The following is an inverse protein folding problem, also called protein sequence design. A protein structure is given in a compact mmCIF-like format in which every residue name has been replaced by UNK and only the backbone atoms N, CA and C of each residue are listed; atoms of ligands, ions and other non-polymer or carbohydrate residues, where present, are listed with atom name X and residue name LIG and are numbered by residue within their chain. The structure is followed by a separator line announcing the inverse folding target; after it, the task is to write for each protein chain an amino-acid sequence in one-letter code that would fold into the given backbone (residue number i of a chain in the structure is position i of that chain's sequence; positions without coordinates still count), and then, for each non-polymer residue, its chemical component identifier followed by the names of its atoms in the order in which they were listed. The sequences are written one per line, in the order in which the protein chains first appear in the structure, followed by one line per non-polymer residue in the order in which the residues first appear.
data_IF_441806110497
#
_entry.id   IF_441806110497
#
_cell.length_a   1.000
_cell.length_b   1.000
_cell.length_c   1.000
_cell.angle_alpha   90.00
_cell.angle_beta   90.00
_cell.angle_gamma   90.00
#
_symmetry.space_group_name_H-M   'P 1'
#
loop_
_entity.id
_entity.type
_entity.pdbx_description
1 polymer ?
#
# COMPACT_ATOMS: atom_id res chain seq x y z
N UNK A 1 -32.24 -17.97 -9.33
CA UNK A 1 -31.52 -19.05 -9.00
C UNK A 1 -32.53 -20.04 -8.45
N UNK A 2 -32.92 -20.81 -8.59
CA UNK A 2 -33.55 -21.89 -7.43
C UNK A 2 -32.01 -22.88 -7.23
N UNK A 3 -31.25 -22.81 -6.72
CA UNK A 3 -29.64 -22.96 -6.24
C UNK A 3 -30.23 -23.79 -4.93
N UNK A 4 -30.52 -25.34 -4.89
CA UNK A 4 -30.44 -25.96 -4.05
C UNK A 4 -29.18 -26.00 -3.47
N UNK A 5 -28.76 -25.46 -2.51
CA UNK A 5 -27.26 -25.89 -1.66
C UNK A 5 -27.02 -27.18 -1.05
N UNK A 6 -26.50 -28.10 -1.79
CA UNK A 6 -26.26 -29.14 -0.94
C UNK A 6 -24.98 -29.47 -0.43
N UNK A 7 -25.44 -29.35 1.06
CA UNK A 7 -24.04 -29.98 1.66
C UNK A 7 -23.34 -31.41 1.66
N UNK A 8 -22.58 -31.56 0.72
CA UNK A 8 -22.05 -32.69 0.03
C UNK A 8 -21.38 -33.71 1.34
N UNK A 9 -22.01 -34.14 2.09
CA UNK A 9 -21.19 -35.14 2.71
C UNK A 9 -21.91 -36.49 2.52
N UNK A 10 -21.80 -37.67 2.59
CA UNK A 10 -22.09 -39.12 2.63
C UNK A 10 -21.69 -39.30 4.26
N UNK A 11 -22.60 -39.81 4.65
CA UNK A 11 -23.06 -40.10 6.15
C UNK A 11 -22.04 -41.39 6.68
N UNK A 12 -21.63 -42.01 6.10
CA UNK A 12 -20.54 -42.94 6.78
C UNK A 12 -19.07 -42.83 6.32
N UNK A 13 -18.85 -42.26 5.41
CA UNK A 13 -17.26 -42.12 5.45
C UNK A 13 -16.59 -40.65 6.30
N UNK A 14 -17.25 -40.19 6.69
CA UNK A 14 -16.35 -39.39 7.86
C UNK A 14 -17.24 -39.14 9.75
N UNK A 15 -17.88 -40.46 9.68
CA UNK A 15 -18.05 -40.53 10.95
C UNK A 15 -17.47 -41.01 12.20
N UNK A 16 -16.61 -40.11 12.82
CA UNK A 16 -16.08 -40.61 14.19
C UNK A 16 -16.89 -40.11 15.25
N UNK A 17 -16.54 -40.74 16.86
CA UNK A 17 -17.06 -40.67 18.02
C UNK A 17 -17.98 -38.99 18.19
N UNK A 18 -16.34 -38.19 17.31
CA UNK A 18 -17.31 -37.06 17.51
C UNK A 18 -17.58 -35.94 16.37
N UNK A 19 -17.55 -36.33 15.47
CA UNK A 19 -17.94 -35.89 13.94
C UNK A 19 -19.26 -36.59 13.48
N UNK A 20 -19.90 -35.66 13.07
CA UNK A 20 -21.31 -36.45 12.27
C UNK A 20 -21.38 -34.96 11.26
N UNK A 21 -21.30 -35.68 10.13
CA UNK A 21 -22.16 -34.36 9.06
C UNK A 21 -23.35 -34.94 8.30
N UNK A 22 -24.20 -34.05 8.01
CA UNK A 22 -25.40 -33.78 7.77
C UNK A 22 -25.95 -32.61 6.31
N UNK A 23 -26.10 -33.28 5.61
CA UNK A 23 -26.32 -32.39 4.34
C UNK A 23 -27.73 -31.17 4.45
N UNK A 24 -27.50 -30.17 4.64
CA UNK A 24 -28.80 -29.25 4.61
C UNK A 24 -29.31 -28.68 3.08
N UNK A 25 -30.05 -28.97 2.88
CA UNK A 25 -30.64 -28.91 1.90
C UNK A 25 -31.68 -27.92 1.13
N UNK A 26 -31.59 -26.25 0.95
CA UNK A 26 -32.37 -25.12 1.30
C UNK A 26 -32.30 -24.42 -0.52
N UNK A 27 -33.33 -23.69 -0.34
CA UNK A 27 -33.42 -22.76 -1.33
C UNK A 27 -32.60 -21.95 -0.95
N UNK A 28 -31.63 -20.42 -1.91
CA UNK A 28 -31.47 -19.37 -1.67
C UNK A 28 -32.06 -18.96 -0.58
N UNK A 29 -33.22 -18.00 -0.58
CA UNK A 29 -34.19 -17.39 -0.19
C UNK A 29 -34.73 -18.10 1.24
N UNK A 30 -34.22 -19.06 1.76
CA UNK A 30 -34.89 -19.81 2.74
C UNK A 30 -34.10 -20.84 3.56
N UNK A 31 -32.45 -20.85 2.97
CA UNK A 31 -31.26 -21.63 3.45
C UNK A 31 -31.15 -21.07 5.24
N UNK A 32 -31.02 -19.92 5.82
CA UNK A 32 -31.18 -19.12 6.95
C UNK A 32 -32.07 -19.66 8.04
N UNK A 33 -32.95 -19.75 7.27
CA UNK A 33 -34.38 -20.44 8.33
C UNK A 33 -34.16 -21.66 8.59
N UNK A 34 -34.12 -22.60 7.19
CA UNK A 34 -33.73 -24.12 7.19
C UNK A 34 -32.54 -24.45 8.26
N UNK A 35 -31.21 -23.59 8.60
CA UNK A 35 -30.20 -23.74 8.95
C UNK A 35 -30.84 -23.63 10.66
N UNK A 36 -31.93 -22.79 11.01
CA UNK A 36 -32.45 -22.06 11.94
C UNK A 36 -32.76 -23.81 12.99
N UNK A 37 -34.28 -24.25 11.89
CA UNK A 37 -34.59 -25.33 12.19
C UNK A 37 -33.82 -26.48 12.44
N UNK A 38 -32.36 -26.40 11.78
CA UNK A 38 -31.54 -27.89 11.74
C UNK A 38 -30.54 -27.73 13.44
N UNK A 39 -30.52 -25.91 14.13
CA UNK A 39 -30.13 -25.67 15.42
C UNK A 39 -31.09 -26.02 16.24
N UNK A 40 -32.10 -26.09 16.07
CA UNK A 40 -33.31 -26.55 17.08
C UNK A 40 -33.24 -27.74 17.30
N UNK A 41 -33.32 -28.70 15.98
CA UNK A 41 -33.37 -29.90 16.18
C UNK A 41 -32.71 -30.78 16.82
N UNK A 42 -30.91 -29.81 16.89
CA UNK A 42 -29.39 -30.59 17.16
C UNK A 42 -28.88 -29.53 17.25
N UNK A 43 -27.47 -30.08 17.77
CA UNK A 43 -26.17 -29.54 18.00
C UNK A 43 -25.74 -29.21 16.57
N UNK A 44 -25.80 -28.00 15.87
CA UNK A 44 -25.02 -27.57 15.02
C UNK A 44 -24.23 -26.65 15.09
N UNK A 45 -22.61 -27.30 15.67
CA UNK A 45 -21.19 -26.53 15.54
C UNK A 45 -20.37 -25.82 14.45
N UNK A 46 -20.69 -26.65 13.11
CA UNK A 46 -20.15 -25.97 12.03
C UNK A 46 -20.70 -26.14 11.01
N UNK A 47 -20.42 -25.04 9.89
CA UNK A 47 -21.71 -25.52 8.45
C UNK A 47 -20.33 -24.83 7.57
N UNK A 48 -20.06 -25.83 6.30
CA UNK A 48 -19.07 -25.45 5.47
C UNK A 48 -19.64 -25.61 4.16
N UNK A 49 -19.38 -25.09 3.09
CA UNK A 49 -19.66 -25.78 1.55
C UNK A 49 -20.09 -23.75 1.60
N UNK A 50 -21.66 -24.32 0.55
CA UNK A 50 -22.43 -22.87 -0.03
C UNK A 50 -23.26 -22.45 0.63
N UNK A 51 -22.90 -20.84 0.97
CA UNK A 51 -23.92 -20.32 2.00
C UNK A 51 -24.57 -18.91 1.43
N UNK A 52 -26.16 -18.41 2.20
CA UNK A 52 -25.69 -17.24 1.83
C UNK A 52 -25.77 -16.21 3.21
N UNK A 53 -25.67 -14.44 2.60
CA UNK A 53 -25.33 -13.83 3.43
C UNK A 53 -26.57 -13.99 4.67
N UNK A 54 -27.30 -14.27 4.39
CA UNK A 54 -28.30 -14.50 5.77
C UNK A 54 -27.78 -15.68 6.72
N UNK A 55 -27.30 -16.56 5.79
CA UNK A 55 -26.71 -17.74 6.98
C UNK A 55 -25.99 -17.40 7.66
N UNK A 56 -24.79 -16.54 7.44
CA UNK A 56 -23.89 -15.72 8.35
C UNK A 56 -24.13 -15.04 9.16
N UNK A 57 -24.99 -15.25 8.94
CA UNK A 57 -25.66 -14.03 10.57
C UNK A 57 -26.86 -15.02 11.51
N UNK A 58 -26.62 -16.28 11.33
CA UNK A 58 -27.26 -16.99 12.39
C UNK A 58 -26.19 -16.95 13.37
N UNK A 59 -26.40 -16.89 14.89
CA UNK A 59 -25.35 -16.97 16.09
C UNK A 59 -25.04 -18.65 16.48
N UNK A 60 -23.92 -18.58 16.71
CA UNK A 60 -23.66 -19.50 17.87
C UNK A 60 -22.81 -21.12 16.61
N UNK A 61 -22.92 -20.49 15.43
CA UNK A 61 -22.98 -21.34 14.47
C UNK A 61 -21.19 -20.94 13.80
N UNK A 62 -20.28 -21.56 13.64
CA UNK A 62 -18.82 -21.01 12.75
C UNK A 62 -19.09 -21.76 11.32
N UNK A 63 -18.89 -20.50 10.56
CA UNK A 63 -18.25 -20.58 8.99
C UNK A 63 -17.46 -21.66 8.74
N UNK A 64 -17.30 -22.54 8.19
CA UNK A 64 -15.58 -23.82 7.77
C UNK A 64 -15.85 -23.17 6.21
N UNK A 65 -14.85 -22.29 5.89
CA UNK A 65 -14.33 -22.11 4.12
C UNK A 65 -16.10 -21.95 3.61
N UNK A 66 -16.87 -20.69 4.07
CA UNK A 66 -17.83 -20.77 3.47
C UNK A 66 -17.60 -20.21 2.12
N UNK A 67 -18.23 -20.49 0.71
CA UNK A 67 -18.44 -20.03 -0.38
C UNK A 67 -19.94 -19.31 -0.70
N UNK A 68 -19.98 -18.27 -0.53
CA UNK A 68 -21.11 -17.29 -1.26
C UNK A 68 -21.29 -17.41 -2.55
N UNK A 69 -22.64 -17.16 -2.64
CA UNK A 69 -23.01 -17.17 -4.19
C UNK A 69 -22.01 -16.05 -4.98
N UNK A 70 -22.53 -14.86 -4.17
CA UNK A 70 -22.18 -13.47 -4.68
C UNK A 70 -20.45 -13.16 -3.96
N UNK A 71 -19.71 -13.18 -4.69
CA UNK A 71 -18.19 -13.10 -3.84
C UNK A 71 -18.08 -11.82 -2.69
N UNK A 72 -17.67 -12.06 -1.93
CA UNK A 72 -17.34 -10.36 -0.75
C UNK A 72 -15.94 -10.79 -0.78
N UNK A 73 -15.73 -9.25 0.21
CA UNK A 73 -14.76 -9.31 0.48
C UNK A 73 -14.71 -9.71 2.30
N UNK A 74 -13.54 -10.30 3.02
CA UNK A 74 -13.86 -10.71 4.15
C UNK A 74 -13.79 -9.10 5.23
N UNK A 75 -14.90 -9.50 6.17
CA UNK A 75 -15.61 -8.39 6.84
C UNK A 75 -14.83 -9.10 8.58
N UNK A 76 -13.94 -9.94 8.46
CA UNK A 76 -13.11 -10.10 10.02
C UNK A 76 -14.13 -11.03 10.65
N UNK A 77 -14.97 -11.30 10.57
CA UNK A 77 -15.93 -12.14 11.46
C UNK A 77 -15.55 -13.37 12.12
N UNK A 78 -15.23 -12.90 13.75
CA UNK A 78 -14.57 -14.27 14.16
C UNK A 78 -15.30 -15.25 13.75
N UNK A 79 -16.65 -15.97 13.53
CA UNK A 79 -17.15 -17.06 13.49
C UNK A 79 -17.11 -18.41 12.12
N UNK A 80 -16.45 -16.79 11.39
CA UNK A 80 -16.21 -17.09 9.69
C UNK A 80 -14.54 -17.25 9.53
N UNK A 81 -14.39 -18.63 9.31
CA UNK A 81 -12.96 -19.71 9.55
C UNK A 81 -12.82 -19.19 8.14
N UNK A 82 -11.26 -18.77 7.07
CA UNK A 82 -11.44 -18.74 5.56
C UNK A 82 -10.66 -20.51 5.78
N UNK A 83 -10.58 -21.25 4.90
CA UNK A 83 -9.74 -22.03 4.37
C UNK A 83 -8.97 -22.04 3.00
N UNK A 84 -9.76 -21.00 1.87
CA UNK A 84 -9.68 -20.99 0.93
C UNK A 84 -8.41 -19.33 0.49
N UNK A 85 -8.43 -19.14 -0.14
CA UNK A 85 -7.53 -17.68 -0.46
C UNK A 85 -9.06 -17.14 -0.49
N UNK A 86 -8.80 -15.67 0.45
CA UNK A 86 -10.08 -14.83 0.33
C UNK A 86 -10.04 -14.15 -1.19
N UNK A 87 -10.81 -13.46 -1.20
CA UNK A 87 -10.58 -12.30 -2.40
C UNK A 87 -10.03 -11.33 -2.55
N UNK A 88 -9.03 -10.97 -1.52
CA UNK A 88 -8.17 -9.85 -1.33
C UNK A 88 -7.10 -10.82 -1.86
N UNK A 89 -6.83 -11.70 -0.94
CA UNK A 89 -5.26 -12.58 -1.08
C UNK A 89 -5.65 -12.83 -2.62
N UNK A 90 -6.50 -13.66 -3.15
CA UNK A 90 -6.31 -14.11 -5.18
C UNK A 90 -6.06 -12.64 -6.08
N UNK A 91 -6.90 -11.33 -5.26
CA UNK A 91 -6.07 -10.09 -6.09
C UNK A 91 -4.59 -9.88 -5.87
N UNK A 92 -4.36 -9.92 -4.71
CA UNK A 92 -2.93 -9.67 -4.05
C UNK A 92 -1.71 -10.72 -4.82
N UNK A 93 -1.85 -12.05 -4.96
CA UNK A 93 -1.35 -12.83 -5.80
C UNK A 93 -1.51 -12.78 -7.15
N UNK A 94 -2.85 -12.65 -7.69
CA UNK A 94 -2.82 -12.22 -9.34
C UNK A 94 -2.01 -11.21 -9.88
N UNK A 95 -2.44 -9.49 -8.79
CA UNK A 95 -1.47 -9.16 -9.28
C UNK A 95 -0.18 -8.78 -9.13
N UNK A 96 0.68 -9.95 -8.38
CA UNK A 96 1.91 -10.27 -8.35
C UNK A 96 2.90 -11.16 -9.29
N UNK A 97 1.66 -11.99 -9.76
CA UNK A 97 1.82 -12.86 -10.83
C UNK A 97 2.08 -11.71 -12.50
N UNK A 98 1.10 -10.99 -12.66
CA UNK A 98 0.60 -10.02 -14.02
C UNK A 98 1.50 -9.03 -13.50
N UNK A 99 2.33 -8.10 -12.18
CA UNK A 99 3.61 -7.50 -12.20
C UNK A 99 5.15 -8.10 -12.45
N UNK A 100 5.21 -9.57 -12.51
CA UNK A 100 6.74 -10.30 -13.24
C UNK A 100 6.39 -10.50 -14.52
N UNK A 101 5.12 -10.78 -14.76
CA UNK A 101 4.71 -10.67 -16.43
C UNK A 101 4.91 -9.70 -17.02
N UNK A 102 5.26 -9.43 -18.40
CA UNK A 102 5.04 -7.97 -19.02
C UNK A 102 3.77 -7.17 -18.96
N UNK A 103 3.09 -6.80 -18.02
CA UNK A 103 1.61 -6.93 -18.25
C UNK A 103 0.99 -5.60 -19.06
N UNK A 104 0.30 -6.10 -20.04
CA UNK A 104 -0.57 -5.27 -20.81
C UNK A 104 -1.59 -4.35 -20.21
N UNK A 105 -2.12 -3.89 -20.61
CA UNK A 105 -3.64 -3.38 -20.36
C UNK A 105 -4.36 -3.91 -18.75
N UNK A 106 -4.48 -3.81 -17.62
CA UNK A 106 -4.94 -4.42 -16.97
C UNK A 106 -6.76 -3.31 -16.75
N UNK A 107 -7.60 -4.39 -16.86
CA UNK A 107 -8.54 -3.92 -16.89
C UNK A 107 -9.96 -4.95 -15.21
N UNK A 108 -10.74 -4.21 -14.92
CA UNK A 108 -11.91 -5.07 -14.14
C UNK A 108 -13.00 -4.70 -14.38
N UNK A 109 -13.95 -6.23 -14.35
CA UNK A 109 -15.01 -5.99 -14.23
C UNK A 109 -15.84 -6.71 -13.72
N UNK A 110 -16.61 -5.63 -12.75
CA UNK A 110 -16.95 -6.81 -11.52
C UNK A 110 -18.23 -6.52 -10.82
N UNK A 111 -19.07 -7.39 -10.57
CA UNK A 111 -21.09 -7.52 -11.07
C UNK A 111 -20.66 -8.12 -8.96
N UNK A 112 -21.21 -6.87 -7.87
CA UNK A 112 -21.35 -7.46 -6.77
C UNK A 112 -21.73 -6.01 -6.53
N UNK A 113 -22.48 -6.41 -4.75
CA UNK A 113 -23.10 -5.01 -4.36
C UNK A 113 -21.62 -4.42 -3.60
N UNK A 114 -20.54 -5.07 -3.10
CA UNK A 114 -19.33 -4.37 -3.13
C UNK A 114 -18.17 -4.26 -3.36
N UNK A 115 -18.78 -4.04 -4.82
CA UNK A 115 -18.03 -4.07 -6.23
C UNK A 115 -16.79 -2.74 -6.40
N UNK A 116 -17.46 -1.46 -5.69
CA UNK A 116 -16.39 -0.41 -5.70
C UNK A 116 -15.38 -0.57 -4.38
N UNK A 117 -15.83 -1.11 -3.50
CA UNK A 117 -14.91 -1.57 -2.18
C UNK A 117 -13.59 -2.90 -2.67
N UNK A 118 -14.13 -3.82 -3.84
CA UNK A 118 -13.54 -4.70 -4.33
C UNK A 118 -12.73 -3.93 -5.52
N UNK A 119 -12.94 -2.67 -6.01
CA UNK A 119 -12.20 -2.29 -6.81
C UNK A 119 -10.69 -1.85 -6.05
N UNK A 120 -11.63 -0.71 -5.50
CA UNK A 120 -10.27 -0.19 -4.00
C UNK A 120 -8.99 -1.46 -3.37
N UNK A 121 -9.58 -2.40 -3.31
CA UNK A 121 -8.65 -3.49 -3.03
C UNK A 121 -7.90 -3.88 -4.23
N UNK A 122 -8.08 -4.25 -5.17
CA UNK A 122 -7.92 -4.27 -6.69
C UNK A 122 -6.61 -3.38 -6.54
N UNK A 123 -6.84 -2.04 -6.73
CA UNK A 123 -6.12 -1.14 -6.87
C UNK A 123 -5.20 -0.69 -6.30
N UNK A 124 -5.15 -1.50 -5.16
CA UNK A 124 -3.97 -1.29 -3.85
C UNK A 124 -2.89 -3.02 -4.21
N UNK A 125 -3.74 -3.69 -4.96
CA UNK A 125 -2.73 -4.90 -4.79
C UNK A 125 -2.11 -4.57 -6.44
N UNK A 126 -2.77 -3.90 -7.33
CA UNK A 126 -1.99 -3.84 -8.24
C UNK A 126 -1.10 -2.93 -8.03
N UNK A 127 -0.76 -1.97 -7.31
CA UNK A 127 0.42 -0.91 -7.04
C UNK A 127 0.92 -0.98 -6.27
N UNK A 128 0.63 -2.25 -5.81
CA UNK A 128 1.46 -3.02 -4.95
C UNK A 128 3.16 -3.69 -5.80
N UNK A 129 2.52 -4.01 -6.93
CA UNK A 129 3.31 -4.58 -7.33
C UNK A 129 3.84 -3.69 -8.86
N UNK A 130 3.35 -2.33 -8.81
CA UNK A 130 3.80 -1.89 -9.84
C UNK A 130 2.80 -2.05 -11.16
N UNK A 131 1.58 -2.01 -11.15
CA UNK A 131 0.85 -2.61 -12.38
C UNK A 131 -0.65 -1.84 -12.13
N UNK A 132 -0.32 -0.45 -12.90
CA UNK A 132 -1.84 0.15 -13.05
C UNK A 132 -2.76 -0.44 -13.70
N UNK A 133 -4.06 -0.32 -12.93
CA UNK A 133 -5.28 -0.55 -13.70
C UNK A 133 -5.85 0.98 -14.38
N UNK A 134 -6.11 0.24 -15.31
CA UNK A 134 -6.28 0.69 -17.03
C UNK A 134 -7.73 1.80 -17.02
N UNK A 135 -8.73 0.83 -16.55
CA UNK A 135 -10.11 1.22 -16.36
C UNK A 135 -10.70 -0.21 -15.21
N UNK A 136 -11.85 0.06 -14.57
CA UNK A 136 -12.64 -0.74 -13.77
C UNK A 136 -13.89 -0.58 -13.99
N UNK A 137 -15.44 -1.22 -14.49
CA UNK A 137 -16.37 -1.43 -14.49
C UNK A 137 -17.29 -2.07 -13.41
N UNK A 138 -18.08 -1.34 -12.56
CA UNK A 138 -18.96 -1.61 -11.75
C UNK A 138 -20.38 -2.06 -12.16
N UNK A 139 -20.89 -3.35 -11.90
CA UNK A 139 -22.17 -4.02 -12.20
C UNK A 139 -22.91 -4.17 -11.21
N UNK A 140 -24.14 -3.65 -11.22
CA UNK A 140 -25.44 -4.36 -11.09
C UNK A 140 -25.65 -5.82 -11.67
N UNK A 141 -25.84 -6.75 -10.31
CA UNK A 141 -26.46 -8.33 -10.29
C UNK A 141 -26.86 -9.04 -11.40
N UNK A 142 -27.49 -7.92 -12.20
CA UNK A 142 -28.19 -8.36 -13.52
C UNK A 142 -28.00 -7.66 -14.78
N UNK A 143 -27.00 -6.83 -14.62
CA UNK A 143 -26.20 -6.45 -15.58
C UNK A 143 -25.40 -7.53 -16.80
N UNK A 144 -25.23 -7.44 -17.92
CA UNK A 144 -24.70 -8.29 -18.91
C UNK A 144 -23.22 -7.86 -18.42
N UNK A 145 -22.53 -9.07 -18.37
CA UNK A 145 -20.63 -8.81 -17.97
C UNK A 145 -20.08 -8.60 -18.89
N UNK A 146 -20.35 -9.59 -20.18
CA UNK A 146 -19.47 -10.01 -21.04
C UNK A 146 -18.93 -9.03 -22.21
N UNK A 147 -20.42 -7.69 -22.00
CA UNK A 147 -19.81 -6.82 -23.21
C UNK A 147 -19.26 -5.48 -22.65
N UNK A 148 -18.58 -5.88 -21.44
CA UNK A 148 -17.72 -4.82 -21.39
C UNK A 148 -16.12 -5.74 -21.28
N UNK A 149 -15.82 -6.74 -21.95
CA UNK A 149 -14.61 -7.33 -21.99
C UNK A 149 -13.42 -6.75 -22.79
N UNK A 150 -12.13 -6.23 -22.55
CA UNK A 150 -11.43 -5.87 -24.02
C UNK A 150 -11.18 -6.92 -24.95
N UNK A 151 -10.51 -6.56 -25.81
CA UNK A 151 -10.38 -7.55 -27.06
C UNK A 151 -8.76 -7.83 -27.01
N UNK A 152 -8.13 -6.86 -25.69
CA UNK A 152 -6.70 -7.44 -25.32
C UNK A 152 -6.22 -7.23 -24.33
N UNK A 153 -5.36 -7.76 -23.60
CA UNK A 153 -4.97 -7.47 -22.41
C UNK A 153 -5.05 -8.20 -20.79
N UNK A 154 -5.36 -8.22 -20.16
CA UNK A 154 -5.18 -8.72 -19.03
C UNK A 154 -7.09 -7.81 -18.40
N UNK A 155 -7.89 -8.68 -17.79
CA UNK A 155 -9.09 -8.28 -17.38
C UNK A 155 -9.71 -9.56 -16.00
N UNK A 156 -9.75 -8.95 -14.93
CA UNK A 156 -9.97 -9.42 -13.82
C UNK A 156 -11.67 -9.41 -13.99
N UNK A 157 -12.35 -10.95 -13.77
CA UNK A 157 -13.97 -10.89 -13.79
C UNK A 157 -14.11 -11.52 -12.78
N UNK A 158 -15.28 -10.54 -11.85
CA UNK A 158 -15.88 -11.06 -10.79
C UNK A 158 -17.17 -10.74 -10.79
N UNK A 159 -18.07 -12.01 -10.13
CA UNK A 159 -19.65 -12.25 -10.10
C UNK A 159 -19.93 -13.30 -11.16
N UNK A 160 -19.35 -13.83 -11.53
CA UNK A 160 -20.20 -14.70 -12.65
C UNK A 160 -21.13 -15.45 -12.46
N UNK A 161 -22.55 -15.74 -13.15
CA UNK A 161 -22.90 -16.52 -13.55
C UNK A 161 -22.79 -17.96 -14.43
N UNK A 162 -23.79 -18.84 -14.77
CA UNK A 162 -23.05 -20.23 -15.36
C UNK A 162 -23.35 -20.07 -16.76
N UNK A 163 -24.12 -18.46 -17.19
CA UNK A 163 -24.36 -18.42 -18.84
C UNK A 163 -23.32 -17.51 -19.26
N UNK A 164 -22.09 -16.83 -18.51
CA UNK A 164 -21.02 -15.98 -18.31
C UNK A 164 -20.05 -17.02 -19.05
N UNK A 165 -19.98 -18.13 -18.44
CA UNK A 165 -18.89 -19.02 -18.26
C UNK A 165 -18.75 -19.34 -19.98
N UNK A 166 -19.63 -19.96 -20.39
CA UNK A 166 -19.77 -20.32 -21.88
C UNK A 166 -19.51 -18.63 -22.78
N UNK A 167 -19.97 -17.51 -22.56
CA UNK A 167 -19.56 -16.46 -22.91
C UNK A 167 -18.23 -16.09 -23.09
N UNK A 168 -17.55 -15.82 -21.68
CA UNK A 168 -16.34 -16.18 -21.86
C UNK A 168 -15.03 -16.46 -22.39
N UNK A 169 -15.64 -17.99 -22.72
CA UNK A 169 -14.87 -18.91 -23.72
C UNK A 169 -15.20 -18.82 -24.91
N UNK A 170 -16.08 -18.41 -25.76
CA UNK A 170 -16.47 -17.78 -27.26
C UNK A 170 -15.61 -16.32 -27.16
N UNK A 171 -15.40 -15.41 -26.08
CA UNK A 171 -14.81 -14.38 -26.31
C UNK A 171 -13.58 -14.20 -26.45
N UNK A 172 -12.23 -15.24 -25.61
CA UNK A 172 -11.26 -15.41 -25.63
C UNK A 172 -10.85 -16.16 -26.71
N UNK A 173 -11.67 -17.18 -27.66
CA UNK A 173 -11.17 -17.85 -28.92
C UNK A 173 -11.39 -16.97 -29.55
N UNK A 174 -12.10 -16.20 -29.61
CA UNK A 174 -12.55 -14.61 -30.77
C UNK A 174 -11.36 -14.01 -30.29
N UNK A 175 -10.75 -13.45 -29.42
CA UNK A 175 -9.74 -12.72 -28.83
C UNK A 175 -8.78 -13.12 -28.19
N UNK A 176 -7.37 -13.62 -29.37
CA UNK A 176 -6.29 -14.23 -28.91
C UNK A 176 -5.65 -13.60 -27.33
N UNK A 177 -5.19 -11.83 -27.88
CA UNK A 177 -4.76 -10.93 -27.32
C UNK A 177 -5.24 -10.86 -25.39
N UNK A 178 -6.56 -11.24 -25.27
CA UNK A 178 -7.31 -11.11 -24.05
C UNK A 178 -6.67 -12.70 -22.98
N UNK A 179 -5.97 -12.44 -21.78
CA UNK A 179 -6.26 -12.95 -20.66
C UNK A 179 -7.41 -12.97 -19.66
N UNK A 180 -8.19 -13.75 -18.94
CA UNK A 180 -9.22 -13.10 -17.99
C UNK A 180 -9.00 -14.09 -17.10
N UNK A 181 -9.13 -12.78 -15.89
CA UNK A 181 -8.64 -13.27 -14.53
C UNK A 181 -9.66 -13.96 -13.82
N UNK A 182 -9.85 -14.96 -12.91
CA UNK A 182 -11.82 -15.16 -12.05
C UNK A 182 -11.14 -15.52 -10.81
N UNK A 183 -12.05 -15.52 -9.43
CA UNK A 183 -11.77 -15.75 -8.14
C UNK A 183 -12.14 -17.46 -7.91
N UNK A 184 -11.30 -17.76 -7.51
CA UNK A 184 -11.37 -19.27 -7.28
C UNK A 184 -12.46 -20.04 -6.94
N UNK A 185 -13.34 -19.26 -6.07
CA UNK A 185 -14.60 -19.39 -5.67
C UNK A 185 -15.41 -19.64 -6.45
N UNK A 186 -15.46 -19.08 -7.42
CA UNK A 186 -16.64 -19.17 -8.48
C UNK A 186 -16.33 -20.17 -9.71
N UNK A 187 -15.00 -19.97 -9.61
CA UNK A 187 -14.58 -21.30 -10.67
C UNK A 187 -14.77 -22.94 -9.97
N UNK A 188 -14.87 -22.55 -8.35
CA UNK A 188 -15.58 -24.34 -7.79
C UNK A 188 -16.92 -24.44 -7.82
N UNK A 189 -17.74 -23.27 -8.14
CA UNK A 189 -18.81 -23.45 -7.78
C UNK A 189 -19.66 -23.70 -9.26
N UNK A 190 -18.90 -22.82 -10.08
CA UNK A 190 -19.51 -23.20 -11.57
C UNK A 190 -18.18 -24.23 -12.79
N UNK A 191 -17.58 -25.22 -11.76
CA UNK A 191 -16.65 -25.70 -12.22
C UNK A 191 -17.49 -26.57 -13.71
N UNK A 192 -18.15 -27.54 -13.33
CA UNK A 192 -18.58 -28.03 -14.86
C UNK A 192 -19.11 -27.38 -15.89
N UNK A 193 -19.86 -26.31 -15.65
CA UNK A 193 -19.42 -24.88 -16.57
C UNK A 193 -18.33 -24.52 -17.56
N UNK A 194 -17.22 -24.51 -16.38
CA UNK A 194 -15.85 -24.35 -16.84
C UNK A 194 -15.21 -25.44 -18.18
N UNK A 195 -15.43 -26.82 -17.39
CA UNK A 195 -14.93 -27.79 -18.26
C UNK A 195 -15.62 -28.29 -19.46
N UNK A 196 -17.17 -27.90 -19.05
CA UNK A 196 -17.93 -27.94 -20.90
C UNK A 196 -17.42 -27.18 -21.78
N UNK A 197 -17.50 -25.42 -21.08
CA UNK A 197 -16.33 -24.25 -21.81
C UNK A 197 -15.30 -24.39 -22.77
N UNK A 198 -14.36 -25.17 -21.78
CA UNK A 198 -12.99 -25.05 -22.20
C UNK A 198 -12.06 -26.06 -22.45
N UNK A 199 -12.71 -27.44 -22.10
CA UNK A 199 -12.08 -29.05 -22.57
C UNK A 199 -11.49 -28.67 -24.00
N UNK A 200 -12.24 -28.44 -24.95
CA UNK A 200 -12.12 -28.75 -26.53
C UNK A 200 -11.56 -27.34 -27.09
N UNK A 201 -11.13 -26.67 -25.93
CA UNK A 201 -10.34 -24.83 -26.60
C UNK A 201 -9.09 -24.82 -26.85
N UNK A 202 -8.53 -23.50 -27.57
CA UNK A 202 -7.16 -23.42 -26.97
C UNK A 202 -7.12 -22.19 -25.98
N UNK A 203 -8.62 -20.96 -25.56
CA UNK A 203 -8.43 -20.73 -24.61
C UNK A 203 -8.33 -21.27 -23.35
N UNK A 204 -7.85 -22.15 -22.83
CA UNK A 204 -7.76 -22.79 -21.72
C UNK A 204 -6.41 -21.65 -21.05
N UNK A 205 -5.43 -21.70 -21.75
CA UNK A 205 -4.15 -21.02 -21.13
C UNK A 205 -4.30 -19.81 -20.82
N UNK A 206 -5.82 -18.83 -20.86
CA UNK A 206 -5.74 -17.41 -21.03
C UNK A 206 -7.16 -17.13 -19.92
N UNK A 207 -7.42 -18.29 -19.52
CA UNK A 207 -8.56 -18.21 -17.92
C UNK A 207 -7.56 -18.28 -16.99
N UNK A 208 -7.36 -17.83 -16.59
CA UNK A 208 -6.39 -17.65 -14.80
C UNK A 208 -6.84 -17.69 -13.48
N UNK A 209 -6.73 -18.11 -12.99
CA UNK A 209 -7.42 -18.19 -11.16
C UNK A 209 -5.60 -18.23 -10.08
N UNK A 210 -6.64 -18.29 -8.83
CA UNK A 210 -5.62 -18.83 -7.84
C UNK A 210 -6.16 -19.01 -7.09
N UNK A 211 -5.33 -20.10 -6.48
CA UNK A 211 -5.68 -21.50 -5.77
C UNK A 211 -5.00 -21.95 -4.49
N UNK A 212 -5.15 -22.15 -3.27
CA UNK A 212 -4.39 -22.94 -2.37
C UNK A 212 -4.38 -24.92 -2.76
N UNK A 213 -5.48 -25.00 -3.03
CA UNK A 213 -5.90 -26.66 -3.64
C UNK A 213 -4.20 -27.00 -3.82
N UNK A 214 -4.24 -27.93 -3.71
CA UNK A 214 -3.61 -29.34 -4.63
C UNK A 214 -4.52 -29.68 -5.59
N UNK A 215 -3.65 -30.01 -6.99
CA UNK A 215 -4.70 -30.45 -8.18
C UNK A 215 -5.46 -31.75 -7.98
N UNK A 216 -6.87 -31.63 -7.63
CA UNK A 216 -7.80 -32.54 -7.44
C UNK A 216 -7.80 -33.85 -8.39
N UNK A 217 -6.87 -34.07 -9.15
CA UNK A 217 -7.00 -35.18 -10.10
C UNK A 217 -4.98 -35.46 -10.09
N UNK A 218 -4.07 -35.04 -9.32
CA UNK A 218 -3.06 -35.26 -8.86
C UNK A 218 -2.58 -36.81 -7.79
N UNK A 219 -2.50 -37.96 -8.43
CA UNK A 219 -2.57 -38.80 -7.67
C UNK A 219 -0.60 -39.39 -7.70
N UNK A 220 0.51 -38.72 -7.91
CA UNK A 220 0.90 -38.61 -7.62
C UNK A 220 2.53 -38.48 -6.50
N UNK A 221 1.79 -37.37 -5.79
CA UNK A 221 2.03 -37.70 -3.83
C UNK A 221 1.25 -38.40 -3.32
N UNK A 222 1.55 -39.70 -3.09
CA UNK A 222 1.33 -40.71 -1.91
C UNK A 222 0.74 -40.42 -0.95
N UNK A 223 0.79 -39.28 -0.42
CA UNK A 223 1.33 -38.93 1.34
C UNK A 223 -0.01 -37.70 1.33
N UNK A 224 -0.45 -36.92 -0.04
CA UNK A 224 -1.13 -35.62 -0.18
C UNK A 224 -2.32 -35.60 0.25
N UNK A 225 -3.24 -34.68 0.30
CA UNK A 225 -4.25 -34.17 0.29
C UNK A 225 -5.09 -34.80 -0.52
N UNK A 226 -4.16 -34.79 -1.49
CA UNK A 226 -5.15 -34.44 -2.79
C UNK A 226 -5.29 -36.41 -3.21
N UNK A 227 -4.60 -37.00 -2.93
CA UNK A 227 -4.24 -38.66 -3.11
C UNK A 227 -4.98 -39.43 -1.85
N UNK A 228 -5.24 -38.84 -0.28
CA UNK A 228 -6.50 -39.23 0.18
C UNK A 228 -7.97 -39.06 -0.41
N UNK A 229 -7.92 -37.86 -0.69
CA UNK A 229 -9.13 -37.37 -1.08
C UNK A 229 -10.05 -38.29 -2.42
N UNK A 230 -9.13 -38.54 -3.25
CA UNK A 230 -9.28 -39.41 -4.89
C UNK A 230 -9.19 -41.02 -4.18
N UNK A 231 -8.94 -41.60 -3.12
CA UNK A 231 -9.41 -43.11 -2.28
C UNK A 231 -11.19 -42.70 -2.16
N UNK A 232 -11.49 -41.63 -2.39
CA UNK A 232 -12.81 -41.65 -1.46
C UNK A 232 -13.69 -40.76 -3.01
N UNK A 233 -13.03 -40.29 -3.75
CA UNK A 233 -13.77 -39.74 -5.40
C UNK A 233 -14.06 -40.70 -6.09
N UNK A 234 -15.27 -41.00 -6.31
CA UNK A 234 -15.89 -41.92 -6.91
C UNK A 234 -16.72 -41.05 -8.10
N UNK A 235 -17.92 -42.04 -8.99
CA UNK A 235 -18.61 -41.64 -10.05
C UNK A 235 -19.67 -40.66 -9.51
N UNK A 236 -20.10 -40.71 -8.11
CA UNK A 236 -20.62 -40.07 -7.18
C UNK A 236 -19.85 -38.70 -6.57
N UNK A 237 -18.87 -38.75 -6.57
CA UNK A 237 -18.22 -37.39 -5.87
C UNK A 237 -17.10 -37.65 -6.59
N UNK A 238 -17.32 -36.58 -7.63
CA UNK A 238 -16.44 -36.47 -8.78
C UNK A 238 -14.91 -35.19 -8.27
N UNK A 239 -13.82 -36.01 -8.87
CA UNK A 239 -12.73 -34.91 -8.45
C UNK A 239 -12.62 -33.58 -9.09
N UNK A 240 -13.12 -33.44 -8.40
CA UNK A 240 -13.31 -31.63 -8.72
C UNK A 240 -13.27 -30.65 -7.72
N UNK A 241 -13.04 -29.52 -7.88
CA UNK A 241 -12.41 -28.50 -6.54
C UNK A 241 -13.34 -28.21 -5.58
N UNK A 242 -14.82 -28.29 -5.27
CA UNK A 242 -15.58 -28.08 -4.75
C UNK A 242 -15.87 -29.09 -3.63
N UNK A 243 -15.81 -30.70 -4.27
CA UNK A 243 -15.97 -31.34 -3.58
C UNK A 243 -14.58 -32.16 -2.45
N UNK A 244 -13.22 -31.42 -3.13
CA UNK A 244 -12.22 -31.15 -2.40
C UNK A 244 -12.26 -30.04 -1.26
N UNK A 245 -12.67 -29.02 -1.64
CA UNK A 245 -12.64 -28.05 -0.66
C UNK A 245 -13.56 -28.41 0.76
N UNK A 246 -14.72 -29.13 0.71
CA UNK A 246 -15.50 -30.02 1.60
C UNK A 246 -14.66 -31.04 2.29
N UNK A 247 -14.19 -31.87 2.13
CA UNK A 247 -12.59 -33.23 2.17
C UNK A 247 -12.06 -32.50 3.53
N UNK A 248 -11.39 -31.42 2.62
CA UNK A 248 -10.30 -30.72 3.65
C UNK A 248 -10.61 -29.64 4.38
N UNK A 249 -11.82 -29.06 4.57
CA UNK A 249 -12.82 -28.45 5.60
C UNK A 249 -12.80 -29.56 6.82
N UNK A 250 -13.55 -30.91 6.21
CA UNK A 250 -13.73 -32.17 7.39
C UNK A 250 -12.06 -32.80 7.92
N UNK A 251 -11.51 -32.84 6.96
CA UNK A 251 -9.79 -33.12 7.35
C UNK A 251 -9.31 -32.34 8.63
N UNK A 252 -9.63 -31.24 8.40
CA UNK A 252 -8.77 -30.21 9.43
C UNK A 252 -10.50 -30.38 10.68
N UNK A 253 -11.53 -30.51 10.92
CA UNK A 253 -11.86 -30.68 11.98
C UNK A 253 -11.71 -31.95 12.92
N UNK A 254 -11.33 -33.12 11.52
CA UNK A 254 -10.95 -34.39 12.42
C UNK A 254 -9.66 -33.98 12.98
N UNK A 255 -8.77 -33.25 12.43
CA UNK A 255 -7.42 -32.60 13.58
C UNK A 255 -7.74 -32.23 14.70
N UNK A 256 -8.78 -31.37 14.63
CA UNK A 256 -8.94 -30.20 15.85
C UNK A 256 -9.69 -30.44 17.02
N UNK A 257 -11.51 -31.63 16.65
CA UNK A 257 -11.98 -31.81 17.40
C UNK A 257 -11.59 -32.67 18.40
N UNK A 258 -10.40 -34.13 17.91
CA UNK A 258 -10.24 -34.70 19.78
C UNK A 258 -9.37 -34.29 20.32
N UNK A 259 -8.46 -32.70 20.12
CA UNK A 259 -8.33 -31.99 21.30
C UNK A 259 -9.33 -31.18 21.96
N UNK A 260 -10.16 -31.14 22.21
CA UNK A 260 -11.36 -30.68 22.67
C UNK A 260 -12.08 -31.30 23.39
N UNK A 261 -12.05 -31.01 24.50
CA UNK A 261 -13.43 -31.25 25.77
C UNK A 261 -14.78 -31.33 25.72
N UNK A 262 -15.08 -30.08 25.10
CA UNK A 262 -16.65 -29.61 24.59
C UNK A 262 -16.71 -29.41 22.77
N UNK A 263 -17.18 -30.20 22.31
CA UNK A 263 -17.65 -29.26 20.78
C UNK A 263 -18.77 -28.51 20.78
N UNK A 264 -18.35 -27.43 20.35
CA UNK A 264 -18.99 -25.67 20.78
C UNK A 264 -18.51 -25.02 19.91
N UNK A 265 -19.80 -24.07 19.27
CA UNK A 265 -19.05 -22.77 18.22
C UNK A 265 -17.70 -22.13 18.95
N UNK A 266 -18.56 -21.67 20.25
CA UNK A 266 -17.13 -20.75 20.94
C UNK A 266 -15.90 -21.46 20.86
N UNK A 267 -15.79 -23.04 21.57
CA UNK A 267 -14.25 -23.42 21.65
C UNK A 267 -13.75 -24.16 20.77
N UNK A 268 -14.38 -23.94 19.49
CA UNK A 268 -14.09 -24.83 18.34
C UNK A 268 -13.30 -23.19 17.62
N UNK A 269 -14.23 -22.12 17.41
CA UNK A 269 -13.42 -20.81 16.87
C UNK A 269 -12.29 -20.34 18.02
N UNK A 270 -12.58 -20.91 18.85
CA UNK A 270 -10.78 -20.27 20.44
C UNK A 270 -10.19 -20.70 19.94
N UNK A 271 -10.26 -22.45 19.59
CA UNK A 271 -9.04 -23.46 19.54
C UNK A 271 -8.36 -22.81 18.32
N UNK A 272 -9.01 -22.49 17.05
CA UNK A 272 -8.03 -22.16 15.62
C UNK A 272 -7.83 -20.92 16.21
N UNK A 273 -8.43 -19.67 16.52
CA UNK A 273 -7.82 -18.81 16.76
C UNK A 273 -6.00 -18.22 17.61
N UNK A 274 -6.50 -19.40 18.58
CA UNK A 274 -5.62 -19.63 19.72
C UNK A 274 -4.18 -20.57 19.08
N UNK A 275 -4.37 -21.15 18.12
CA UNK A 275 -3.33 -22.17 17.62
C UNK A 275 -2.44 -21.30 16.11
N UNK A 276 -3.28 -19.92 16.09
CA UNK A 276 -2.70 -19.00 15.07
C UNK A 276 -2.10 -19.36 13.30
N UNK A 277 -1.81 -20.70 13.55
CA UNK A 277 -1.37 -21.35 12.01
C UNK A 277 -2.03 -23.25 12.96
N UNK A 278 -3.02 -23.28 11.59
CA UNK A 278 -3.23 -25.06 11.72
C UNK A 278 -2.36 -25.47 10.72
N UNK A 279 -1.63 -27.18 10.88
CA UNK A 279 -1.48 -27.53 9.56
C UNK A 279 -1.97 -29.10 10.00
N UNK A 280 -2.73 -29.34 8.57
CA UNK A 280 -3.96 -30.57 8.68
C UNK A 280 -3.34 -31.24 7.57
N UNK A 281 -2.95 -32.33 7.83
CA UNK A 281 -2.51 -33.10 6.34
C UNK A 281 -0.98 -32.59 6.02
N UNK A 282 -0.97 -32.43 4.96
CA UNK A 282 -0.62 -31.52 3.81
C UNK A 282 -0.66 -29.84 3.59
N UNK A 283 -1.56 -29.39 4.23
CA UNK A 283 -2.36 -28.04 4.01
C UNK A 283 -2.82 -27.23 5.16
N UNK A 284 -1.83 -26.06 5.29
CA UNK A 284 -1.53 -25.08 6.00
C UNK A 284 -2.21 -23.82 5.93
N UNK A 285 -3.38 -23.65 6.82
CA UNK A 285 -4.13 -22.41 7.26
C UNK A 285 -3.96 -21.48 7.89
N UNK A 286 -4.00 -20.58 7.57
CA UNK A 286 -4.02 -19.15 8.74
C UNK A 286 -2.73 -17.98 8.29
N UNK A 287 -2.32 -16.96 8.95
CA UNK A 287 -3.32 -16.39 10.45
C UNK A 287 -4.09 -16.57 10.54
N UNK A 288 -4.68 -17.45 11.79
CA UNK A 288 -5.68 -16.27 12.52
C UNK A 288 -5.15 -15.66 13.70
N UNK A 289 -5.67 -14.54 14.13
CA UNK A 289 -5.52 -13.81 15.40
C UNK A 289 -6.20 -12.69 15.33
N UNK A 290 -6.79 -12.51 16.79
CA UNK A 290 -7.72 -11.59 17.39
C UNK A 290 -7.42 -10.60 18.41
N UNK A 291 -5.73 -10.68 18.65
CA UNK A 291 -5.61 -10.19 19.61
C UNK A 291 -4.41 -8.83 19.36
N UNK A 292 -3.51 -9.20 18.70
CA UNK A 292 -2.01 -7.98 17.75
C UNK A 292 -2.65 -7.34 16.60
N UNK A 293 -3.12 -6.30 16.71
CA UNK A 293 -3.97 -5.47 15.80
C UNK A 293 -2.92 -3.78 15.70
N UNK A 294 -2.15 -3.87 16.62
CA UNK A 294 -1.14 -2.48 16.47
C UNK A 294 -0.16 -2.83 15.31
N UNK A 295 -0.60 -2.44 13.88
CA UNK A 295 0.78 -2.21 13.70
C UNK A 295 0.59 -1.86 11.80
N UNK A 296 -0.72 -2.89 11.62
CA UNK A 296 -1.17 -2.25 10.29
C UNK A 296 -1.27 -0.37 9.50
N UNK A 297 -0.40 -0.12 8.69
CA UNK A 297 -0.42 1.26 8.47
C UNK A 297 -1.91 1.17 7.81
N UNK A 298 -2.86 1.98 8.51
CA UNK A 298 -4.24 2.47 8.06
C UNK A 298 -5.19 1.88 8.44
N UNK A 299 -5.66 2.91 9.54
CA UNK A 299 -7.07 3.26 10.53
C UNK A 299 -6.93 2.13 11.13
N UNK A 300 -7.15 2.62 12.54
CA UNK A 300 -7.45 1.76 13.38
C UNK A 300 -8.97 1.07 13.38
N UNK A 301 -9.62 0.13 14.06
CA UNK A 301 -10.81 -0.13 13.99
C UNK A 301 -11.05 -1.44 14.77
N UNK A 302 -12.06 -1.49 15.80
CA UNK A 302 -12.65 -2.32 16.35
C UNK A 302 -13.10 -3.61 15.44
N UNK A 303 -12.83 -4.73 15.84
CA UNK A 303 -12.54 -5.96 14.88
C UNK A 303 -11.76 -6.56 13.94
N UNK A 304 -10.49 -6.39 14.41
CA UNK A 304 -9.09 -6.35 14.03
C UNK A 304 -9.11 -8.12 13.97
N UNK A 305 -9.90 -9.07 13.50
CA UNK A 305 -9.03 -10.34 13.38
C UNK A 305 -9.00 -10.86 12.08
N UNK A 306 -7.10 -10.71 11.84
CA UNK A 306 -6.60 -11.47 11.24
C UNK A 306 -7.11 -12.98 10.69
N UNK A 307 -7.40 -13.18 9.70
CA UNK A 307 -8.70 -14.64 9.05
C UNK A 307 -7.70 -14.36 7.82
N UNK A 308 -6.29 -14.87 7.24
CA UNK A 308 -6.00 -14.71 5.85
C UNK A 308 -6.11 -15.95 5.44
N UNK A 309 -7.05 -17.00 5.49
CA UNK A 309 -7.35 -18.19 4.73
C UNK A 309 -6.75 -19.04 4.57
N UNK A 310 -6.31 -18.33 3.58
CA UNK A 310 -4.90 -20.05 2.84
C UNK A 310 -3.56 -19.77 2.77
N UNK A 311 -2.93 -20.26 2.73
CA UNK A 311 -0.97 -20.30 2.32
C UNK A 311 -0.64 -21.22 0.88
N UNK A 312 0.51 -20.73 0.41
CA UNK A 312 0.88 -21.64 -0.48
C UNK A 312 -0.36 -21.44 -1.82
N UNK A 313 -0.36 -19.99 -1.82
CA UNK A 313 -1.47 -20.10 -3.50
C UNK A 313 -0.66 -19.95 -4.75
N UNK A 314 -1.24 -20.61 -5.44
CA UNK A 314 -0.39 -20.88 -6.89
C UNK A 314 -1.35 -20.21 -7.82
N UNK A 315 -0.69 -19.35 -8.56
CA UNK A 315 -1.43 -18.85 -10.19
C UNK A 315 -1.85 -20.06 -10.96
N UNK A 316 -2.83 -20.72 -11.49
CA UNK A 316 -3.43 -21.39 -12.20
C UNK A 316 -3.89 -20.85 -13.61
N UNK A 317 -3.64 -21.88 -14.82
CA UNK A 317 -4.54 -21.39 -15.89
C UNK A 317 -5.76 -22.62 -15.54
N UNK A 318 -6.75 -22.36 -16.49
CA UNK A 318 -7.74 -23.77 -16.81
C UNK A 318 -7.31 -24.66 -16.86
N UNK A 319 -6.23 -24.58 -18.45
CA UNK A 319 -5.18 -25.71 -19.03
C UNK A 319 -5.12 -26.36 -17.46
N UNK A 320 -4.41 -26.21 -16.48
CA UNK A 320 -3.81 -26.70 -15.18
C UNK A 320 -5.00 -27.32 -14.74
N UNK A 321 -5.64 -26.84 -14.36
CA UNK A 321 -7.22 -27.44 -13.98
C UNK A 321 -8.33 -28.56 -14.54
N UNK A 322 -7.09 -28.57 -16.02
CA UNK A 322 -8.19 -30.05 -16.82
C UNK A 322 -6.99 -30.57 -16.99
N UNK A 323 -5.62 -30.43 -17.01
CA UNK A 323 -4.58 -31.74 -17.04
C UNK A 323 -4.06 -31.09 -15.91
N UNK A 324 -3.46 -31.90 -15.12
CA UNK A 324 -2.80 -32.52 -14.15
C UNK A 324 -1.17 -32.21 -14.70
N UNK A 325 -0.53 -32.65 -15.87
CA UNK A 325 0.50 -32.39 -16.19
C UNK A 325 1.21 -30.96 -16.82
N UNK A 326 0.40 -29.85 -16.61
CA UNK A 326 0.63 -28.81 -17.20
C UNK A 326 0.68 -28.04 -15.50
N UNK A 327 2.19 -27.44 -16.36
CA UNK A 327 2.78 -26.08 -14.75
C UNK A 327 1.84 -25.25 -14.40
N UNK A 328 1.77 -24.97 -13.33
CA UNK A 328 1.22 -23.64 -12.48
C UNK A 328 2.20 -22.32 -13.17
N UNK A 329 1.23 -21.24 -13.18
CA UNK A 329 1.85 -20.31 -13.70
C UNK A 329 2.57 -19.32 -12.86
N UNK A 330 2.79 -19.82 -11.40
CA UNK A 330 3.51 -19.30 -10.65
C UNK A 330 3.86 -20.47 -9.15
N UNK A 331 4.89 -20.44 -8.55
CA UNK A 331 5.16 -21.26 -7.63
C UNK A 331 4.21 -20.64 -6.65
N UNK A 332 3.76 -21.72 -5.46
CA UNK A 332 3.24 -21.37 -4.36
C UNK A 332 3.44 -20.11 -3.70
N UNK A 333 2.70 -19.58 -2.83
CA UNK A 333 3.34 -18.36 -1.91
C UNK A 333 2.37 -17.71 -1.08
N UNK A 334 2.89 -17.38 0.21
CA UNK A 334 1.70 -17.07 0.92
C UNK A 334 1.99 -15.54 1.34
N UNK A 335 0.64 -14.80 0.85
CA UNK A 335 0.95 -13.10 0.43
C UNK A 335 1.28 -12.47 2.31
N UNK A 336 1.80 -11.61 1.86
CA UNK A 336 2.34 -10.83 2.85
C UNK A 336 1.09 -9.99 3.33
N UNK A 337 0.46 -9.50 2.50
CA UNK A 337 -1.05 -8.93 2.65
C UNK A 337 -0.55 -7.32 3.14
N UNK A 338 0.64 -6.94 2.84
CA UNK A 338 1.26 -5.61 3.16
C UNK A 338 0.92 -4.44 1.57
N UNK A 339 -0.09 -3.38 1.43
CA UNK A 339 -0.19 -3.09 0.60
C UNK A 339 1.32 -1.87 0.55
N UNK A 340 1.87 -1.05 -0.75
CA UNK A 340 2.27 -0.24 -1.08
C UNK A 340 1.45 0.66 -0.68
N UNK A 341 2.20 1.99 -0.28
CA UNK A 341 1.07 2.82 0.31
C UNK A 341 1.39 3.93 -0.98
N UNK A 342 0.46 4.47 -1.85
CA UNK A 342 0.80 4.86 -3.31
C UNK A 342 1.56 6.37 -3.14
N UNK A 343 0.95 6.43 -1.16
CA UNK A 343 1.34 8.36 -1.24
C UNK A 343 2.88 8.20 -0.70
N UNK A 344 3.69 7.02 -0.17
CA UNK A 344 5.41 6.96 0.54
C UNK A 344 5.77 7.71 -0.65
N UNK A 345 6.58 8.60 -0.41
CA UNK A 345 7.17 9.33 -0.70
C UNK A 345 6.91 10.43 -1.52
N UNK A 346 5.34 11.07 -1.62
CA UNK A 346 4.94 12.29 -2.15
C UNK A 346 4.56 13.15 -1.22
N UNK A 347 4.86 14.49 -1.11
CA UNK A 347 4.43 15.71 -0.34
C UNK A 347 3.09 15.68 -0.22
N UNK A 348 2.31 15.75 0.93
CA UNK A 348 0.87 16.16 0.79
C UNK A 348 0.97 17.44 0.34
N UNK A 349 -0.52 18.10 0.21
CA UNK A 349 -0.43 19.36 -0.50
C UNK A 349 -0.13 20.38 1.10
N UNK A 350 -0.49 20.30 2.17
CA UNK A 350 0.30 20.52 3.25
C UNK A 350 1.75 21.31 3.33
N UNK A 351 2.77 19.98 2.81
CA UNK A 351 3.97 19.98 3.12
C UNK A 351 4.50 20.76 1.95
N UNK A 352 4.00 20.34 0.72
CA UNK A 352 4.21 21.19 -0.61
C UNK A 352 4.26 22.74 -0.52
N UNK A 353 3.16 23.30 0.42
CA UNK A 353 3.55 24.66 0.69
C UNK A 353 3.78 25.11 1.73
N UNK A 354 4.12 24.26 2.73
CA UNK A 354 5.07 24.36 3.56
C UNK A 354 6.49 24.60 3.20
N UNK A 355 7.16 23.96 2.26
CA UNK A 355 8.51 23.95 2.14
C UNK A 355 8.44 24.95 0.42
N UNK A 356 6.88 25.29 -0.51
CA UNK A 356 7.37 26.58 -0.72
C UNK A 356 7.38 27.52 0.11
N UNK A 357 6.75 28.28 0.98
CA UNK A 357 6.38 29.31 1.84
C UNK A 357 8.15 29.07 2.64
N UNK A 358 8.91 28.12 3.12
CA UNK A 358 9.77 28.62 3.93
C UNK A 358 10.91 29.05 2.99
N UNK A 359 10.71 28.15 1.55
CA UNK A 359 12.25 29.00 0.71
C UNK A 359 11.70 29.86 -0.03
N UNK A 360 11.27 30.67 0.24
CA UNK A 360 10.36 31.97 -0.33
C UNK A 360 11.11 33.08 1.27
N UNK A 361 9.93 32.37 2.18
CA UNK A 361 10.76 33.58 3.42
C UNK A 361 12.48 33.66 3.17
N UNK A 362 13.04 32.24 3.37
CA UNK A 362 14.86 32.20 3.14
C UNK A 362 15.22 33.29 2.51
N UNK A 363 14.77 33.14 0.92
CA UNK A 363 15.26 34.17 -0.38
C UNK A 363 15.35 35.38 0.28
N UNK A 364 14.11 35.70 0.36
CA UNK A 364 13.87 37.41 1.16
C UNK A 364 15.36 37.71 2.39
N UNK A 365 14.58 36.59 3.33
CA UNK A 365 16.45 36.64 4.06
C UNK A 365 17.42 36.92 3.57
N UNK A 366 18.10 36.49 2.45
CA UNK A 366 19.21 36.13 1.88
C UNK A 366 19.19 37.64 1.16
N UNK A 367 18.09 37.70 0.64
CA UNK A 367 18.30 39.15 -0.18
C UNK A 367 18.27 40.56 0.81
N UNK A 368 17.47 40.44 1.82
CA UNK A 368 17.82 41.81 3.11
C UNK A 368 19.34 41.36 3.61
N UNK A 369 19.42 40.45 3.66
CA UNK A 369 20.95 40.18 4.55
C UNK A 369 22.10 40.89 3.20
N UNK A 370 21.88 39.87 2.46
CA UNK A 370 22.87 40.87 0.77
C UNK A 370 23.09 42.38 0.88
N UNK A 371 21.55 43.05 0.84
CA UNK A 371 21.56 44.32 0.79
C UNK A 371 21.80 45.12 2.06
N UNK A 372 21.84 44.37 3.10
CA UNK A 372 22.69 44.71 3.99
C UNK A 372 23.98 45.44 4.33
N UNK A 373 24.41 43.93 3.87
CA UNK A 373 26.19 44.16 3.23
C UNK A 373 26.74 44.85 2.53
N UNK A 374 25.98 44.67 1.44
CA UNK A 374 26.21 46.04 0.23
C UNK A 374 26.30 47.56 0.94
N UNK A 375 25.00 47.97 1.84
CA UNK A 375 25.42 49.03 2.37
C UNK A 375 26.50 49.36 3.38
N UNK A 376 26.64 48.30 4.03
CA UNK A 376 27.75 48.61 4.93
C UNK A 376 28.90 48.73 4.47
N UNK A 377 29.36 47.88 3.84
CA UNK A 377 30.71 48.45 3.31
C UNK A 377 30.72 49.75 1.89
N UNK A 378 29.85 50.00 1.58
CA UNK A 378 30.00 51.35 0.45
C UNK A 378 30.05 52.59 1.52
N UNK A 379 29.30 52.33 2.68
CA UNK A 379 30.08 54.12 3.79
C UNK A 379 31.20 54.16 4.02
N UNK A 380 32.48 53.14 3.67
CA UNK A 380 33.50 53.50 4.05
C UNK A 380 34.77 54.18 3.20
N UNK A 381 34.37 54.42 1.97
CA UNK A 381 34.94 55.58 1.19
C UNK A 381 34.23 56.77 0.40
N UNK A 382 33.96 57.97 1.22
CA UNK A 382 33.30 58.91 1.04
C UNK A 382 34.95 59.91 0.44
N UNK A 383 34.69 59.81 -0.89
CA UNK A 383 35.93 60.52 -1.80
C UNK A 383 35.26 61.67 -2.37
N UNK A 384 34.50 62.41 -2.25
CA UNK A 384 33.93 63.85 -2.71
C UNK A 384 34.61 64.34 -2.88
N UNK A 385 35.30 65.22 -1.40
CA UNK A 385 36.11 65.83 -1.64
C UNK A 385 37.73 66.14 -1.80
N UNK A 386 37.86 64.39 -2.12
CA UNK A 386 39.80 64.34 -2.82
C UNK A 386 39.77 65.25 -4.14
N UNK A 387 40.89 66.10 -4.18
CA UNK A 387 41.12 66.68 -5.64
C UNK A 387 41.19 66.25 -6.74
N UNK A 388 40.69 66.42 -7.98
CA UNK A 388 40.25 65.16 -9.01
C UNK A 388 40.71 65.98 -10.18
N UNK A 389 41.05 66.97 -10.09
CA UNK A 389 41.64 67.52 -11.28
C UNK A 389 43.28 67.18 -11.39
N UNK A 390 43.70 66.72 -13.11
CA UNK A 390 45.29 66.05 -12.35
C UNK A 390 46.02 67.03 -12.72
N UNK A 391 45.49 68.09 -13.44
CA UNK A 391 46.65 69.59 -13.58
C UNK A 391 46.31 70.72 -12.38
N UNK A 392 45.96 70.67 -11.10
CA UNK A 392 45.67 71.64 -10.42
C UNK A 392 46.92 71.40 -9.39
N UNK A 393 47.68 72.06 -8.62
CA UNK A 393 48.78 71.91 -7.72
C UNK A 393 47.52 71.44 -6.54
N UNK A 394 48.17 70.11 -5.61
CA UNK A 394 47.62 69.97 -4.66
C UNK A 394 48.30 70.15 -3.62
N UNK A 395 48.12 70.68 -1.96
CA UNK A 395 48.69 71.53 -0.99
C UNK A 395 48.98 70.15 -0.46
N UNK A 396 49.86 69.41 0.53
CA UNK A 396 49.94 68.42 1.38
C UNK A 396 50.04 68.79 3.06
N UNK A 397 48.97 68.44 4.02
CA UNK A 397 49.46 68.93 4.99
C UNK A 397 49.40 67.75 5.62
N UNK A 398 50.65 67.42 5.95
CA UNK A 398 51.33 66.22 7.13
C UNK A 398 50.95 67.23 9.22
N UNK A 399 50.03 66.48 10.21
CA UNK A 399 50.29 66.67 11.05
C UNK A 399 50.04 65.50 12.02
N UNK A 400 50.59 65.40 13.08
CA UNK A 400 51.04 64.58 14.00
C UNK A 400 51.11 65.16 15.51
N UNK A 401 50.67 64.09 16.64
CA UNK A 401 50.99 64.63 18.03
C UNK A 401 52.38 64.97 18.35
N UNK A 402 53.21 66.26 18.72
CA UNK A 402 54.51 66.57 19.13
C UNK A 402 54.53 65.57 20.18
N UNK A 403 55.51 65.33 20.22
CA UNK A 403 56.43 63.91 21.36
C UNK A 403 55.51 63.05 21.45
N UNK A 404 54.45 62.64 20.94
CA UNK A 404 53.85 61.58 21.40
C UNK A 404 54.04 59.99 21.68
N UNK A 405 55.19 60.15 21.59
CA UNK A 405 55.92 58.50 21.86
C UNK A 405 56.07 58.88 23.34
N UNK A 406 56.52 59.89 23.71
CA UNK A 406 57.05 60.72 24.72
C UNK A 406 55.60 60.47 25.78
N UNK A 407 54.59 61.24 25.59
CA UNK A 407 53.00 61.18 25.66
C UNK A 407 52.92 59.77 26.09
N UNK A 408 52.78 59.05 25.49
CA UNK A 408 52.67 57.83 25.16
C UNK A 408 52.99 56.73 26.65
N UNK A 409 54.42 57.09 26.96
CA UNK A 409 54.88 56.43 27.72
C UNK A 409 55.00 57.09 29.21
N UNK A 410 54.43 58.25 29.55
CA UNK A 410 54.34 59.12 30.30
C UNK A 410 52.46 59.30 30.82
N UNK A 411 51.73 59.21 30.19
CA UNK A 411 50.55 59.39 30.33
C UNK A 411 49.55 58.09 29.20
N UNK A 412 49.73 56.82 29.67
CA UNK A 412 49.45 55.79 28.32
C UNK A 412 47.89 55.17 28.97
N UNK A 413 47.44 56.03 29.91
CA UNK A 413 45.94 55.57 30.14
C UNK A 413 44.87 57.07 29.58
N UNK A 414 45.47 57.65 29.34
CA UNK A 414 44.79 59.13 28.79
C UNK A 414 44.65 59.69 27.00
N UNK A 415 46.25 58.99 27.04
CA UNK A 415 46.81 59.16 25.36
C UNK A 415 45.65 58.75 24.41
N UNK A 416 44.57 57.47 24.61
CA UNK A 416 43.59 56.84 23.42
C UNK A 416 42.79 58.22 23.50
N UNK A 417 42.11 58.43 24.68
CA UNK A 417 41.00 59.83 24.41
C UNK A 417 41.91 61.08 24.02
N UNK A 418 43.08 61.38 24.25
CA UNK A 418 43.47 62.49 23.57
C UNK A 418 43.83 62.44 22.13
N UNK A 419 44.18 61.19 21.35
CA UNK A 419 44.20 60.80 20.14
C UNK A 419 42.69 60.84 19.48
N UNK A 420 41.89 60.13 20.30
CA UNK A 420 40.44 59.90 19.76
C UNK A 420 39.88 62.12 19.55
N UNK A 421 40.25 62.50 20.74
CA UNK A 421 39.76 63.84 20.28
C UNK A 421 40.61 64.43 19.22
N UNK A 422 42.13 64.53 19.04
CA UNK A 422 42.74 65.20 17.89
C UNK A 422 42.51 63.94 16.87
N UNK A 423 41.76 62.88 16.62
CA UNK A 423 41.52 62.49 15.39
C UNK A 423 39.37 63.62 14.99
N UNK A 424 39.18 63.36 16.05
CA UNK A 424 38.06 64.33 15.93
C UNK A 424 37.92 65.83 15.14
N UNK A 425 38.81 66.23 15.88
CA UNK A 425 39.41 67.46 15.52
C UNK A 425 39.54 67.50 13.93
N UNK A 426 40.51 67.39 13.96
CA UNK A 426 41.53 67.30 12.85
C UNK A 426 40.12 66.81 11.30
N UNK A 427 39.59 65.72 11.86
CA UNK A 427 38.10 65.17 10.82
C UNK A 427 36.83 66.56 10.70
N UNK A 428 37.11 67.00 11.62
CA UNK A 428 35.95 68.36 11.68
C UNK A 428 36.58 69.66 10.83
N UNK A 429 37.47 69.61 10.81
CA UNK A 429 38.50 70.62 9.80
C UNK A 429 38.69 70.44 8.61
N UNK A 430 38.93 69.02 7.95
CA UNK A 430 38.75 68.36 7.06
C UNK A 430 37.51 68.85 6.33
N UNK A 431 36.23 68.76 6.89
CA UNK A 431 35.12 68.90 6.60
C UNK A 431 34.46 69.61 6.23
N UNK A 432 35.35 71.01 7.48
CA UNK A 432 34.84 72.20 7.24
C UNK A 432 35.39 73.17 6.18
N UNK A 433 36.94 72.80 5.74
CA UNK A 433 37.83 73.98 4.65
C UNK A 433 37.26 72.72 3.86
N UNK A 434 36.38 71.79 3.57
CA UNK A 434 36.29 70.94 2.58
C UNK A 434 37.68 70.22 1.86
N UNK A 435 38.58 69.91 2.37
CA UNK A 435 40.28 69.52 2.28
C UNK A 435 39.93 67.74 2.31
N UNK A 436 40.86 66.38 2.24
CA UNK A 436 40.34 65.56 1.92
C UNK A 436 41.79 64.70 3.18
N UNK A 437 40.93 63.60 3.61
CA UNK A 437 42.03 62.71 4.32
C UNK A 437 42.29 61.59 3.52
N UNK A 438 43.48 61.66 3.24
CA UNK A 438 44.31 60.73 2.31
C UNK A 438 44.79 59.43 3.08
N UNK A 439 45.15 59.56 4.12
CA UNK A 439 45.02 58.37 5.67
C UNK A 439 45.75 59.04 6.35
N UNK A 440 45.85 58.06 7.63
CA UNK A 440 45.75 58.16 9.22
C UNK A 440 46.57 57.52 9.25
N UNK A 441 48.16 57.37 9.99
CA UNK A 441 48.62 56.47 10.45
C UNK A 441 48.73 56.58 12.17
N UNK A 442 48.54 55.74 13.22
CA UNK A 442 48.50 56.58 14.66
C UNK A 442 47.86 57.75 14.76
N UNK A 443 48.34 58.69 15.30
CA UNK A 443 48.62 60.16 15.33
C UNK A 443 48.66 60.74 14.11
N UNK A 444 49.09 60.70 13.02
CA UNK A 444 49.71 61.23 12.24
C UNK A 444 48.37 61.29 10.91
N UNK A 445 48.35 62.36 10.49
CA UNK A 445 47.21 63.17 9.48
C UNK A 445 47.90 63.63 8.20
N UNK A 446 47.76 62.55 7.00
CA UNK A 446 48.09 63.22 5.61
C UNK A 446 46.56 63.87 5.07
N UNK A 447 46.60 64.90 4.54
CA UNK A 447 45.83 65.67 4.44
C UNK A 447 45.94 66.26 3.14
N UNK A 448 45.10 66.37 1.99
CA UNK A 448 45.08 66.74 0.89
C UNK A 448 43.68 68.17 0.28
N UNK A 449 44.57 69.16 0.62
CA UNK A 449 43.64 70.63 0.07
C UNK A 449 43.89 71.00 -1.19
N UNK A 450 42.77 71.20 -1.75
CA UNK A 450 43.11 71.72 -3.27
C UNK A 450 43.67 73.24 -3.30
N UNK A 451 44.14 74.18 -2.29
CA UNK A 451 44.73 74.79 -2.46
C UNK A 451 45.82 75.67 -0.98
N UNK A 452 47.08 75.98 -1.68
CA UNK A 452 47.72 76.49 -0.62
C UNK A 452 46.99 77.44 0.82
N UNK A 453 46.02 78.55 -0.17
CA UNK A 453 45.25 78.84 1.00
C UNK A 453 44.39 78.16 1.66
N UNK A 454 43.67 77.10 1.62
CA UNK A 454 42.75 76.56 2.20
C UNK A 454 43.72 75.41 3.68
N UNK A 455 45.25 74.64 2.54
CA UNK A 455 45.75 74.25 3.55
C UNK A 455 45.85 75.22 4.99
N UNK A 456 46.62 76.30 4.53
CA UNK A 456 46.78 77.37 5.79
C UNK A 456 45.79 77.73 6.86
N UNK A 457 44.15 78.33 6.73
CA UNK A 457 43.22 78.20 7.24
C UNK A 457 43.09 76.94 7.92
N UNK A 458 43.48 75.68 7.49
CA UNK A 458 42.87 74.72 7.83
C UNK A 458 44.10 74.21 9.16
N UNK A 459 45.19 74.49 8.73
CA UNK A 459 46.66 74.95 9.70
C UNK A 459 46.27 76.10 10.76
N UNK A 460 45.77 76.60 10.46
CA UNK A 460 45.93 78.12 11.24
C UNK A 460 44.22 77.58 12.41
N UNK A 461 43.77 76.94 12.29
CA UNK A 461 42.38 76.88 12.65
C UNK A 461 42.07 75.04 13.77
N UNK A 462 43.68 74.79 13.46
CA UNK A 462 44.13 73.66 14.13
C UNK A 462 44.51 74.06 15.86
#
# INVERSE_FOLDING_TARGET
MAASIQLLVDDELFSSNRLFVHAISANVSDAAGRLEEERQARIVTAVFGVVTDAMLAVPDVVFIDPLTIVPRLNRGQRNVIHLSPTVEQQFFVLSKHLGRAAAGDVRAVIRSDEGEEMVEVLERSLATFGVPLASAAVLGVEEPLVSQLPAAGDVFVVGLSGADVSAIARHLEAHGGVRVLVLFSELALLYNEFVAAFSEGSAAARLVFATSLPHWADDTDEAGVARMFLWYADDSVPAAPLPLLSFTAVRLLQFLLPSMDIVDAEQLTGLIYNKTVVDADDMLYGPFNDRECAGAPGGGAVGCAVNYGATGIAVWSMARALDVSVAPLSDPVTPSMVYADPNAGRLTLPQVLGVASGSAIALLLLCALLFLLHRSLRSARDNGNAPTEPTAPVTLVFTDIESSTALWAACPELMPDAVAAHHRLIRSLIVRHRCYEVKTIGDSFMIACRSPSAAVQLVRDL
#
